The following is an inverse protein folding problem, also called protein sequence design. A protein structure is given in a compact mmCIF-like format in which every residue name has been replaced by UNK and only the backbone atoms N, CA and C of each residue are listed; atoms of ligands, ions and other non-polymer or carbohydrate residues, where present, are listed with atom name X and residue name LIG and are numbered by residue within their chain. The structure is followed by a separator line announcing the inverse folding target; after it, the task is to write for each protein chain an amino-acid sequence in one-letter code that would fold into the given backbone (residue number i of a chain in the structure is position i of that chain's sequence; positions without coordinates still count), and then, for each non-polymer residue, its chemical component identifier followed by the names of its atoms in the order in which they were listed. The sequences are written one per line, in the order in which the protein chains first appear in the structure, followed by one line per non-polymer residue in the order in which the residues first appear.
data_IF_829362288695
#
_entry.id   IF_829362288695
#
_cell.length_a   1.000
_cell.length_b   1.000
_cell.length_c   1.000
_cell.angle_alpha   90.00
_cell.angle_beta   90.00
_cell.angle_gamma   90.00
#
_symmetry.space_group_name_H-M   'P 1'
#
loop_
_entity.id
_entity.type
_entity.pdbx_description
1 polymer ?
#
# COMPACT_ATOMS: atom_id res chain seq x y z
N UNK A 1 -18.40 -41.86 -0.53
CA UNK A 1 -17.39 -40.75 -0.33
C UNK A 1 -17.22 -39.26 -0.59
N UNK A 2 -17.83 -38.26 0.23
CA UNK A 2 -17.57 -37.04 -0.31
C UNK A 2 -16.38 -36.13 -0.22
N UNK A 3 -16.32 -35.40 -1.36
CA UNK A 3 -14.95 -34.90 -1.85
C UNK A 3 -14.52 -33.65 -0.77
N UNK A 4 -13.04 -33.67 0.12
CA UNK A 4 -12.50 -32.74 0.49
C UNK A 4 -12.54 -31.59 0.05
N UNK A 5 -13.34 -30.06 0.80
CA UNK A 5 -12.93 -29.12 0.82
C UNK A 5 -11.19 -28.78 0.55
N UNK A 6 -11.01 -27.87 -0.43
CA UNK A 6 -9.03 -27.25 -0.15
C UNK A 6 -8.84 -26.45 1.11
N UNK A 7 -8.38 -27.34 1.77
CA UNK A 7 -7.53 -26.07 2.47
C UNK A 7 -6.78 -25.33 1.67
N UNK A 8 -7.52 -24.31 1.95
CA UNK A 8 -6.12 -23.08 1.24
C UNK A 8 -5.13 -23.15 2.31
N UNK A 9 -3.67 -23.63 2.31
CA UNK A 9 -2.43 -22.96 3.23
C UNK A 9 -2.31 -21.66 2.52
N UNK A 10 -2.76 -21.20 3.67
CA UNK A 10 -2.34 -19.96 3.90
C UNK A 10 -0.55 -19.54 4.16
N UNK A 11 -0.08 -19.53 3.39
CA UNK A 11 1.24 -19.08 3.74
C UNK A 11 1.78 -18.65 4.67
N UNK A 12 3.14 -18.89 5.78
CA UNK A 12 3.12 -17.99 6.97
C UNK A 12 3.46 -16.85 6.96
N UNK A 13 3.06 -16.21 7.50
CA UNK A 13 2.83 -14.53 7.42
C UNK A 13 4.14 -14.26 7.40
N UNK A 14 5.29 -13.38 6.56
CA UNK A 14 6.64 -13.28 6.77
C UNK A 14 6.49 -11.94 8.70
N UNK A 15 7.09 -12.74 9.24
CA UNK A 15 7.32 -11.88 10.52
C UNK A 15 8.17 -10.77 10.11
N UNK A 16 7.68 -9.26 9.64
CA UNK A 16 8.01 -8.18 9.31
C UNK A 16 8.59 -7.51 11.45
N UNK A 17 9.93 -7.55 11.49
CA UNK A 17 10.28 -7.55 13.04
C UNK A 17 9.43 -5.69 13.13
N UNK A 18 9.13 -5.65 14.48
CA UNK A 18 8.45 -4.11 14.94
C UNK A 18 9.20 -4.36 16.29
N UNK A 19 9.58 -2.62 16.35
CA UNK A 19 10.19 -2.50 17.83
C UNK A 19 8.99 -2.42 18.85
N UNK A 20 9.40 -2.01 20.05
CA UNK A 20 8.37 -1.84 21.30
C UNK A 20 7.54 -0.74 21.17
N UNK A 21 7.99 0.07 20.21
CA UNK A 21 7.07 1.25 20.27
C UNK A 21 6.22 1.81 18.88
N UNK A 22 6.06 0.13 18.41
CA UNK A 22 5.42 -0.10 16.77
C UNK A 22 5.82 0.22 15.41
N UNK A 23 7.07 1.00 15.78
CA UNK A 23 8.18 0.97 14.40
C UNK A 23 8.56 -0.05 13.44
N UNK A 24 8.44 -0.39 12.18
CA UNK A 24 8.75 -1.55 11.75
C UNK A 24 10.50 -1.32 11.81
N UNK A 25 11.08 -2.63 11.93
CA UNK A 25 12.53 -3.01 12.14
C UNK A 25 13.01 -2.92 10.55
N UNK A 26 13.77 -2.50 10.21
CA UNK A 26 14.22 -2.31 8.62
C UNK A 26 14.99 -3.45 8.52
N UNK A 27 14.98 -4.05 7.76
CA UNK A 27 16.06 -5.53 7.48
C UNK A 27 17.05 -5.06 6.17
N UNK A 28 18.28 -5.04 6.99
CA UNK A 28 19.11 -4.85 5.44
C UNK A 28 18.92 -5.82 4.84
N UNK A 29 18.59 -5.95 3.55
CA UNK A 29 18.32 -6.85 2.59
C UNK A 29 19.71 -7.18 1.48
N UNK A 30 20.57 -7.59 1.99
CA UNK A 30 22.03 -7.69 1.49
C UNK A 30 20.93 -8.73 0.62
N UNK A 31 21.38 -8.53 -0.67
CA UNK A 31 21.74 -9.66 -2.12
C UNK A 31 23.25 -10.48 -2.04
N UNK A 32 22.79 -11.51 -0.86
CA UNK A 32 23.68 -12.46 -1.46
C UNK A 32 23.69 -13.95 -2.11
N UNK A 33 23.74 -14.01 -2.97
CA UNK A 33 24.19 -14.70 -4.15
C UNK A 33 25.34 -15.46 -3.37
N UNK A 34 24.69 -17.27 -3.48
CA UNK A 34 25.37 -18.39 -2.52
C UNK A 34 26.15 -18.08 -1.21
N UNK A 35 25.73 -19.31 -0.52
CA UNK A 35 25.86 -20.62 -0.26
C UNK A 35 25.41 -21.36 0.72
N UNK A 36 24.87 -22.43 0.67
CA UNK A 36 23.89 -23.57 1.70
C UNK A 36 24.02 -23.33 2.98
N UNK A 37 22.90 -22.88 3.44
CA UNK A 37 22.47 -23.75 5.03
C UNK A 37 21.10 -24.02 5.14
N UNK A 38 20.88 -25.54 5.70
CA UNK A 38 19.73 -25.77 5.35
C UNK A 38 18.68 -25.23 6.85
N UNK A 39 17.80 -25.43 6.18
CA UNK A 39 17.09 -25.26 7.78
C UNK A 39 16.48 -26.10 8.84
N UNK A 40 16.67 -25.64 10.06
CA UNK A 40 16.67 -26.38 11.05
C UNK A 40 14.97 -26.54 11.49
N UNK A 41 14.27 -27.99 11.85
CA UNK A 41 13.01 -27.98 12.34
C UNK A 41 12.73 -27.67 14.16
N UNK A 42 11.73 -26.72 13.86
CA UNK A 42 10.63 -26.89 15.04
C UNK A 42 9.68 -26.31 14.65
N UNK A 43 8.04 -27.13 15.07
CA UNK A 43 7.57 -27.70 15.35
C UNK A 43 6.75 -27.18 16.45
N UNK A 44 5.58 -26.50 16.60
CA UNK A 44 4.09 -26.81 17.21
C UNK A 44 3.37 -25.67 18.15
N UNK A 45 2.44 -24.99 17.86
CA UNK A 45 1.57 -24.75 18.94
C UNK A 45 0.13 -24.70 17.71
N UNK A 46 -1.07 -25.12 18.72
CA UNK A 46 -2.04 -25.15 18.14
C UNK A 46 -3.03 -24.65 19.08
N UNK A 47 -4.22 -23.86 17.98
CA UNK A 47 -5.79 -23.80 18.41
C UNK A 47 -6.39 -22.86 19.24
N UNK A 48 -6.61 -21.86 19.30
CA UNK A 48 -8.51 -22.08 19.41
C UNK A 48 -9.15 -21.08 18.90
N UNK A 49 -10.45 -21.83 18.20
CA UNK A 49 -11.21 -21.08 17.84
C UNK A 49 -12.79 -21.30 18.79
N UNK A 50 -13.66 -20.15 18.94
CA UNK A 50 -15.29 -20.18 18.46
C UNK A 50 -15.98 -19.38 17.93
N UNK A 51 -16.82 -19.71 17.05
CA UNK A 51 -17.78 -18.84 16.00
C UNK A 51 -19.32 -18.83 17.10
N UNK A 52 -19.66 -17.65 16.08
CA UNK A 52 -21.32 -17.29 15.94
C UNK A 52 -20.95 -16.14 15.29
N UNK A 53 -22.40 -15.62 14.19
CA UNK A 53 -23.27 -16.90 13.91
C UNK A 53 -23.73 -16.24 12.23
N UNK A 54 -23.92 -17.31 11.54
CA UNK A 54 -24.86 -16.83 10.17
C UNK A 54 -26.21 -16.36 10.49
N UNK A 55 -26.42 -15.32 10.41
CA UNK A 55 -27.83 -15.12 9.90
C UNK A 55 -28.64 -13.70 9.44
N UNK A 56 -28.21 -13.34 8.14
CA UNK A 56 -28.72 -11.92 7.63
C UNK A 56 -28.91 -12.00 5.97
N UNK A 57 -29.45 -13.25 5.24
CA UNK A 57 -29.77 -13.21 3.75
C UNK A 57 -30.92 -11.87 3.84
N UNK A 58 -30.53 -11.58 2.85
CA UNK A 58 -31.55 -10.65 1.19
C UNK A 58 -30.78 -10.14 0.98
N UNK A 59 -30.68 -10.70 -0.64
CA UNK A 59 -30.75 -9.59 -2.04
C UNK A 59 -30.21 -7.96 -2.30
N UNK A 60 -29.17 -8.40 -2.27
CA UNK A 60 -28.56 -7.38 -3.77
C UNK A 60 -27.06 -7.54 -4.50
N UNK A 61 -27.37 -8.32 -5.80
CA UNK A 61 -26.55 -9.10 -6.58
C UNK A 61 -25.63 -8.10 -6.98
N UNK A 62 -24.34 -7.77 -6.93
CA UNK A 62 -23.20 -7.58 -7.35
C UNK A 62 -22.81 -5.65 -6.79
N UNK A 63 -21.91 -5.95 -6.08
CA UNK A 63 -21.14 -4.72 -5.66
C UNK A 63 -19.56 -5.41 -5.23
N UNK A 64 -19.40 -6.85 -5.68
CA UNK A 64 -18.57 -7.51 -4.44
C UNK A 64 -17.15 -7.76 -5.78
N UNK A 65 -16.93 -7.94 -6.70
CA UNK A 65 -15.72 -8.01 -7.93
C UNK A 65 -15.02 -6.70 -8.04
N UNK A 66 -15.11 -5.37 -7.60
CA UNK A 66 -14.68 -4.25 -7.69
C UNK A 66 -13.76 -3.80 -6.25
N UNK A 67 -14.11 -4.55 -5.42
CA UNK A 67 -13.52 -4.06 -3.85
C UNK A 67 -12.65 -5.28 -3.63
N UNK A 68 -12.36 -5.99 -4.36
CA UNK A 68 -11.32 -7.21 -4.05
C UNK A 68 -10.01 -6.69 -4.05
N UNK A 69 -9.08 -7.39 -2.89
CA UNK A 69 -7.49 -6.68 -3.05
C UNK A 69 -6.70 -7.47 -3.89
N UNK A 70 -6.66 -6.73 -5.38
CA UNK A 70 -6.01 -7.17 -6.70
C UNK A 70 -4.64 -7.20 -6.49
N UNK A 71 -4.24 -8.43 -5.81
CA UNK A 71 -2.56 -8.87 -5.12
C UNK A 71 -2.76 -10.37 -5.20
N UNK A 72 -1.74 -10.70 -5.93
CA UNK A 72 -1.09 -12.60 -5.42
C UNK A 72 -1.24 -12.82 -4.25
N UNK A 73 -1.27 -14.22 -3.92
CA UNK A 73 -1.34 -14.61 -2.49
C UNK A 73 -0.19 -13.83 -1.68
N UNK A 74 0.96 -13.97 -2.23
CA UNK A 74 2.14 -13.58 -1.40
C UNK A 74 2.01 -12.05 -1.63
N UNK A 75 1.71 -11.31 -2.16
CA UNK A 75 1.90 -9.88 -2.10
C UNK A 75 0.25 -9.45 -1.27
N UNK A 76 -0.77 -10.29 -0.91
CA UNK A 76 -1.64 -9.86 -0.25
C UNK A 76 -1.24 -10.50 1.41
N UNK A 77 -0.76 -11.60 1.24
CA UNK A 77 0.71 -11.81 2.45
C UNK A 77 1.55 -10.58 3.21
N UNK A 78 1.99 -9.95 2.30
CA UNK A 78 3.07 -9.02 2.73
C UNK A 78 2.31 -7.60 2.98
N UNK A 79 1.28 -7.53 2.19
CA UNK A 79 0.36 -6.26 2.82
C UNK A 79 -0.02 -5.74 4.10
N UNK A 80 -0.95 -7.10 4.27
CA UNK A 80 -1.20 -7.45 5.22
C UNK A 80 -0.65 -7.59 6.57
N UNK A 81 0.84 -7.62 6.64
CA UNK A 81 1.28 -8.10 7.15
C UNK A 81 1.98 -6.36 7.93
N UNK A 82 2.42 -5.47 7.00
CA UNK A 82 3.08 -4.60 7.55
C UNK A 82 1.61 -3.17 7.51
N UNK A 83 0.30 -4.01 7.28
CA UNK A 83 -0.76 -3.05 7.15
C UNK A 83 -1.65 -3.42 9.04
N UNK A 84 -1.58 -4.71 9.32
CA UNK A 84 -1.73 -4.89 10.79
C UNK A 84 -0.66 -4.14 11.80
N UNK A 85 0.26 -3.80 11.71
CA UNK A 85 1.04 -3.22 12.49
C UNK A 85 0.94 -1.72 12.32
N UNK A 86 0.27 -1.14 11.03
CA UNK A 86 0.14 0.40 11.26
C UNK A 86 -0.21 0.87 12.11
N UNK A 87 0.32 2.07 12.91
CA UNK A 87 -0.61 2.79 13.31
C UNK A 87 -1.45 4.00 12.62
N UNK A 88 -0.74 4.18 11.37
CA UNK A 88 -2.02 5.12 10.63
C UNK A 88 -0.72 5.08 9.23
N UNK A 89 -1.90 5.08 8.12
CA UNK A 89 -1.94 4.57 6.65
C UNK A 89 -2.58 5.53 5.55
N UNK A 90 -1.23 5.95 4.64
CA UNK A 90 -1.57 6.77 3.51
C UNK A 90 -1.68 6.21 2.18
N UNK A 91 -2.54 6.39 1.37
CA UNK A 91 -2.80 5.38 0.10
C UNK A 91 -2.77 6.61 -1.19
N UNK A 92 -2.12 6.12 -2.04
CA UNK A 92 -2.26 6.82 -3.48
C UNK A 92 -2.38 5.69 -4.24
N UNK A 93 -3.94 6.14 -4.72
CA UNK A 93 -5.24 5.09 -5.62
C UNK A 93 -5.98 4.17 -4.81
N UNK A 94 -7.07 4.31 -4.71
CA UNK A 94 -7.98 3.85 -3.86
C UNK A 94 -8.28 2.69 -4.34
N UNK A 95 -8.66 1.25 -3.80
CA UNK A 95 -9.15 0.37 -4.11
C UNK A 95 -9.36 -0.82 -3.25
N UNK A 96 -9.26 -2.21 -3.70
CA UNK A 96 -9.39 -3.42 -2.44
C UNK A 96 -7.89 -3.46 -0.89
N UNK A 97 -6.99 -2.89 -1.58
CA UNK A 97 -5.96 -2.42 -0.48
C UNK A 97 -6.72 -1.27 0.44
N UNK A 98 -7.35 -0.39 0.10
CA UNK A 98 -8.08 0.32 1.04
C UNK A 98 -8.87 -0.06 1.99
N UNK A 99 -9.84 -1.28 1.63
CA UNK A 99 -10.42 -2.02 2.34
C UNK A 99 -9.96 -2.76 3.65
N UNK A 100 -8.68 -3.51 2.87
CA UNK A 100 -8.19 -4.38 3.49
C UNK A 100 -7.31 -3.79 4.66
N UNK A 101 -6.92 -1.81 4.63
CA UNK A 101 -6.23 -1.56 5.44
C UNK A 101 -7.19 -0.47 6.40
N UNK A 102 -8.49 -0.53 5.82
CA UNK A 102 -9.44 -0.10 6.78
C UNK A 102 -10.03 -0.67 8.15
N UNK A 103 -9.61 -2.48 7.45
CA UNK A 103 -10.00 -3.37 8.61
C UNK A 103 -8.73 -3.43 9.52
N UNK A 104 -7.53 -3.78 8.98
CA UNK A 104 -6.10 -3.84 9.39
C UNK A 104 -5.33 -2.88 10.44
N UNK A 105 -6.11 -1.60 10.04
CA UNK A 105 -4.81 -0.63 11.07
C UNK A 105 -6.04 0.05 11.96
N UNK A 106 -5.29 -0.31 13.26
CA UNK A 106 -6.02 0.64 14.13
C UNK A 106 -5.68 1.63 14.40
N UNK A 107 -5.73 2.96 13.66
CA UNK A 107 -5.50 4.10 14.02
C UNK A 107 -6.12 4.94 12.33
N UNK A 108 -5.46 6.18 12.21
CA UNK A 108 -5.94 6.17 11.07
C UNK A 108 -5.69 5.99 9.55
N UNK A 109 -6.57 6.19 8.71
CA UNK A 109 -6.32 5.75 6.89
C UNK A 109 -7.10 6.63 6.10
N UNK A 110 -5.90 7.20 5.61
CA UNK A 110 -6.33 8.36 4.56
C UNK A 110 -6.21 7.55 2.98
N UNK A 111 -7.03 8.01 1.88
CA UNK A 111 -6.49 7.04 0.63
C UNK A 111 -7.29 8.32 -0.29
N UNK A 112 -6.06 8.50 -1.39
CA UNK A 112 -6.47 9.24 -2.46
C UNK A 112 -6.49 8.81 -3.89
N UNK A 113 -7.86 9.31 -4.76
CA UNK A 113 -7.82 8.74 -6.03
C UNK A 113 -7.98 9.75 -7.31
N UNK A 114 -8.30 9.53 -8.49
CA UNK A 114 -8.43 11.04 -9.16
C UNK A 114 -9.47 10.91 -9.61
N UNK A 115 -10.28 9.36 -10.05
CA UNK A 115 -11.74 9.22 -10.16
C UNK A 115 -12.55 9.89 -9.05
N UNK A 116 -13.08 10.63 -9.48
CA UNK A 116 -15.29 11.14 -8.88
C UNK A 116 -15.57 10.11 -8.41
N UNK A 117 -15.72 9.44 -9.29
CA UNK A 117 -17.44 8.23 -9.43
C UNK A 117 -16.80 6.90 -8.77
N UNK A 118 -15.21 6.77 -8.78
CA UNK A 118 -14.53 5.56 -8.07
C UNK A 118 -14.40 5.98 -6.79
N UNK A 119 -14.26 7.46 -6.34
CA UNK A 119 -13.84 7.94 -4.94
C UNK A 119 -15.49 7.53 -4.02
N UNK A 120 -16.46 7.92 -4.89
CA UNK A 120 -17.31 8.06 -4.17
C UNK A 120 -18.81 6.75 -3.94
N UNK A 121 -18.09 5.72 -5.12
CA UNK A 121 -18.32 4.23 -4.94
C UNK A 121 -17.69 3.98 -4.14
N UNK A 122 -16.35 4.16 -3.49
CA UNK A 122 -15.55 3.67 -2.50
C UNK A 122 -16.22 3.86 -1.49
N UNK A 123 -16.31 5.07 -1.38
CA UNK A 123 -16.77 5.80 0.27
C UNK A 123 -18.20 4.94 0.65
N UNK A 124 -19.59 5.30 -0.24
CA UNK A 124 -20.59 4.13 0.21
C UNK A 124 -20.18 2.97 -0.03
N UNK A 125 -18.88 2.39 0.15
CA UNK A 125 -18.83 0.94 0.00
C UNK A 125 -18.26 0.44 1.12
N UNK A 126 -17.94 1.36 2.11
CA UNK A 126 -17.12 1.28 3.16
C UNK A 126 -17.52 1.25 4.59
N UNK A 127 -17.47 0.30 5.40
CA UNK A 127 -17.99 -0.03 6.40
C UNK A 127 -17.63 1.05 7.72
N UNK A 128 -18.39 1.16 8.79
CA UNK A 128 -18.52 1.87 9.81
C UNK A 128 -16.93 1.27 10.27
N UNK A 129 -15.95 2.05 10.77
CA UNK A 129 -15.16 2.01 11.70
C UNK A 129 -14.81 3.01 12.99
N UNK A 130 -14.43 2.50 14.38
CA UNK A 130 -13.89 2.97 15.22
C UNK A 130 -12.54 4.04 14.92
N UNK A 131 -12.04 3.90 13.82
CA UNK A 131 -11.00 4.93 13.53
C UNK A 131 -11.47 5.95 12.40
N UNK A 132 -10.78 6.95 12.36
CA UNK A 132 -10.95 7.67 11.15
C UNK A 132 -10.52 7.15 9.91
N UNK A 133 -11.51 6.92 8.71
CA UNK A 133 -11.37 6.60 7.58
C UNK A 133 -11.79 7.74 6.37
N UNK A 134 -10.52 7.91 5.76
CA UNK A 134 -10.79 9.39 5.08
C UNK A 134 -10.08 9.36 3.55
N UNK A 135 -11.60 8.82 2.90
CA UNK A 135 -10.86 8.14 1.06
C UNK A 135 -11.55 10.33 0.61
N UNK A 136 -10.44 10.31 -0.20
CA UNK A 136 -10.19 11.80 -1.06
C UNK A 136 -10.61 11.33 -2.37
N UNK A 137 -11.27 12.47 -3.40
CA UNK A 137 -11.02 13.03 -4.46
C UNK A 137 -9.94 14.14 -4.92
N UNK A 138 -8.68 13.85 -5.46
CA UNK A 138 -7.57 14.83 -6.06
C UNK A 138 -7.95 15.00 -7.38
N UNK A 139 -9.19 15.98 -7.71
CA UNK A 139 -9.07 16.67 -9.35
C UNK A 139 -7.33 17.13 -9.82
N UNK A 140 -7.07 15.84 -10.54
CA UNK A 140 -6.26 16.27 -11.85
C UNK A 140 -6.83 16.55 -13.24
N UNK A 141 -8.29 17.14 -12.69
CA UNK A 141 -8.93 17.23 -14.29
C UNK A 141 -9.70 16.00 -14.91
N UNK A 142 -9.88 16.09 -16.07
CA UNK A 142 -10.93 14.94 -16.71
C UNK A 142 -9.74 13.49 -17.12
N UNK A 143 -10.18 12.34 -16.42
CA UNK A 143 -9.92 11.22 -16.04
C UNK A 143 -10.21 10.10 -17.29
N UNK A 144 -10.01 9.19 -18.02
CA UNK A 144 -10.25 8.01 -18.29
C UNK A 144 -10.11 7.21 -17.36
N UNK A 145 -10.08 5.70 -17.53
CA UNK A 145 -9.74 4.53 -17.21
C UNK A 145 -8.90 4.49 -16.26
N UNK A 146 -8.69 3.63 -14.97
CA UNK A 146 -7.82 3.91 -13.51
C UNK A 146 -6.84 5.40 -13.67
N UNK A 147 -7.98 6.10 -13.78
CA UNK A 147 -7.62 7.52 -13.27
C UNK A 147 -6.41 8.59 -14.27
N UNK A 148 -6.43 7.53 -15.33
CA UNK A 148 -5.15 8.41 -15.84
C UNK A 148 -6.26 10.00 -16.84
N UNK A 149 -5.18 10.86 -16.49
CA UNK A 149 -5.51 11.79 -16.95
C UNK A 149 -5.41 11.88 -18.92
N UNK A 150 -6.66 12.39 -19.01
CA UNK A 150 -6.83 12.96 -20.96
C UNK A 150 -5.67 13.82 -21.63
N UNK A 151 -5.26 14.61 -20.78
CA UNK A 151 -4.15 15.74 -21.46
C UNK A 151 -4.77 16.86 -21.36
N UNK A 152 -3.87 18.08 -22.03
CA UNK A 152 -4.40 19.16 -22.14
C UNK A 152 -4.30 19.72 -20.12
N UNK A 153 -3.58 18.89 -19.44
CA UNK A 153 -3.48 20.10 -17.77
C UNK A 153 -1.78 19.86 -17.50
N UNK A 154 -1.52 21.21 -16.97
CA UNK A 154 0.40 21.73 -16.55
C UNK A 154 0.33 20.80 -15.10
N UNK A 155 1.86 20.45 -14.77
CA UNK A 155 2.40 19.97 -14.60
C UNK A 155 1.87 20.42 -12.64
N UNK A 156 1.51 21.36 -12.76
CA UNK A 156 1.08 22.22 -11.28
C UNK A 156 -0.34 21.45 -10.94
N UNK A 157 -1.57 20.73 -11.63
CA UNK A 157 -2.49 20.24 -11.02
C UNK A 157 -2.35 19.00 -10.87
N UNK A 158 -1.37 18.23 -11.88
CA UNK A 158 -0.69 16.50 -11.29
C UNK A 158 -0.01 16.67 -10.20
N UNK A 159 0.71 18.19 -9.68
CA UNK A 159 1.12 18.18 -8.66
C UNK A 159 0.22 18.25 -6.89
N UNK A 160 -1.12 18.22 -7.35
CA UNK A 160 -1.78 18.00 -6.34
C UNK A 160 -1.91 16.74 -6.05
N UNK A 161 -1.84 15.94 -6.37
CA UNK A 161 -1.97 14.26 -6.28
C UNK A 161 -1.20 13.68 -5.49
N UNK A 162 0.52 13.90 -6.26
CA UNK A 162 1.41 13.47 -5.83
C UNK A 162 1.91 14.20 -4.39
N UNK A 163 1.16 15.42 -4.20
CA UNK A 163 1.72 16.43 -2.92
C UNK A 163 0.45 16.23 -1.58
N UNK A 164 -0.88 15.80 -2.23
CA UNK A 164 -1.59 15.47 -1.41
C UNK A 164 -1.41 14.78 0.14
N UNK A 165 -0.30 14.07 0.36
CA UNK A 165 0.31 13.37 1.60
C UNK A 165 0.56 14.48 2.37
N UNK A 166 1.22 15.62 1.81
CA UNK A 166 1.39 16.80 2.75
C UNK A 166 0.65 17.73 3.89
N UNK A 167 -0.61 17.21 2.92
CA UNK A 167 -1.57 18.24 3.49
C UNK A 167 -2.40 17.58 4.66
N UNK A 168 -2.06 16.19 5.30
CA UNK A 168 -2.68 15.37 5.97
C UNK A 168 -1.85 14.75 6.92
N UNK A 169 -0.95 15.57 7.77
CA UNK A 169 -0.15 15.58 9.05
C UNK A 169 0.65 14.10 8.63
N UNK A 170 1.43 14.67 8.03
CA UNK A 170 2.34 13.16 7.10
C UNK A 170 3.61 12.31 7.79
N UNK A 171 4.01 13.64 8.55
CA UNK A 171 5.08 12.96 9.89
C UNK A 171 4.11 12.16 11.06
N UNK A 172 2.55 11.23 10.74
CA UNK A 172 1.84 10.63 11.60
C UNK A 172 2.01 9.29 10.81
N UNK A 173 1.98 9.01 9.27
CA UNK A 173 2.15 7.75 9.01
C UNK A 173 3.46 7.13 8.93
N UNK A 174 2.94 5.79 9.14
CA UNK A 174 4.47 4.79 9.46
C UNK A 174 4.08 4.10 8.40
N UNK A 175 3.26 3.66 7.40
CA UNK A 175 2.75 3.02 6.45
C UNK A 175 2.57 3.47 5.14
N UNK A 176 2.80 3.50 3.82
CA UNK A 176 2.27 4.05 2.85
C UNK A 176 1.76 3.24 1.58
N UNK A 177 1.10 3.36 0.93
CA UNK A 177 0.79 2.24 -0.38
C UNK A 177 0.81 3.29 -1.70
N UNK A 178 1.49 3.18 -2.63
CA UNK A 178 1.59 3.64 -3.81
C UNK A 178 1.26 3.02 -4.60
N UNK A 179 -0.56 2.60 -5.27
CA UNK A 179 -0.93 1.86 -6.12
C UNK A 179 -1.65 2.86 -7.61
N UNK A 180 -1.32 3.98 -7.24
CA UNK A 180 -2.28 4.93 -8.18
C UNK A 180 -1.45 5.49 -9.09
N UNK A 181 -1.82 6.68 -9.82
CA UNK A 181 -1.01 7.52 -10.72
C UNK A 181 0.30 8.29 -10.17
N UNK A 182 0.89 8.20 -10.83
CA UNK A 182 2.57 9.20 -11.00
C UNK A 182 3.12 8.76 -9.95
N UNK A 183 3.36 7.34 -9.95
CA UNK A 183 3.87 6.24 -8.74
C UNK A 183 4.98 6.79 -8.52
N UNK A 184 6.70 7.10 -9.22
CA UNK A 184 7.40 7.63 -8.76
C UNK A 184 7.91 9.10 -8.19
N UNK A 185 6.50 9.73 -8.32
CA UNK A 185 6.78 11.09 -7.90
C UNK A 185 5.57 10.78 -6.50
N UNK A 186 4.86 9.95 -6.43
CA UNK A 186 4.11 9.67 -5.07
C UNK A 186 5.23 8.77 -3.85
N UNK A 187 5.89 8.18 -4.53
CA UNK A 187 7.01 7.41 -3.74
C UNK A 187 7.57 8.71 -3.08
N UNK A 188 8.36 9.35 -4.09
CA UNK A 188 9.05 10.51 -3.37
C UNK A 188 8.57 11.44 -2.58
N UNK A 189 7.24 11.61 -3.10
CA UNK A 189 6.63 12.68 -1.86
C UNK A 189 6.28 12.18 -1.01
N UNK A 190 6.04 10.32 -0.64
CA UNK A 190 5.85 10.08 0.48
C UNK A 190 7.46 10.09 1.16
N UNK A 191 8.36 9.58 0.86
CA UNK A 191 9.90 9.68 1.45
C UNK A 191 10.19 11.22 2.17
N UNK A 192 9.70 12.15 1.30
CA UNK A 192 10.10 13.31 1.42
C UNK A 192 8.50 14.09 2.82
N UNK A 193 8.17 13.40 3.22
CA UNK A 193 6.67 14.16 3.61
C UNK A 193 6.60 13.51 4.93
N UNK A 194 7.06 12.08 4.87
CA UNK A 194 7.23 11.57 6.59
C UNK A 194 8.18 11.45 7.08
N UNK A 195 8.00 10.53 8.07
CA UNK A 195 9.65 10.50 9.05
C UNK A 195 10.80 9.58 7.86
N UNK A 196 11.90 9.10 7.92
CA UNK A 196 12.68 8.73 7.72
C UNK A 196 12.64 7.02 7.68
N UNK A 197 11.68 6.57 8.45
CA UNK A 197 11.72 4.89 9.23
C UNK A 197 10.22 4.77 8.25
N UNK A 198 9.17 5.52 7.75
CA UNK A 198 7.49 5.16 7.18
C UNK A 198 8.57 4.38 6.17
N UNK A 199 7.46 3.18 6.13
CA UNK A 199 7.70 2.33 5.00
C UNK A 199 6.43 2.73 4.26
N UNK A 200 7.21 2.99 2.51
CA UNK A 200 6.12 2.80 1.71
C UNK A 200 5.94 1.33 0.66
N UNK A 201 5.11 0.60 0.82
CA UNK A 201 4.88 -0.26 -0.85
C UNK A 201 4.82 0.48 -1.83
N UNK A 202 5.47 -0.07 -2.82
CA UNK A 202 5.09 -0.04 -4.08
C UNK A 202 4.60 -1.07 -5.15
N UNK A 203 3.54 -0.78 -5.87
CA UNK A 203 2.80 -2.07 -6.54
C UNK A 203 3.06 -1.78 -7.46
N UNK A 204 2.87 -3.12 -8.62
CA UNK A 204 3.82 -2.90 -9.74
C UNK A 204 5.04 -2.95 -10.12
N UNK A 205 5.90 -2.61 -8.65
CA UNK A 205 7.03 -2.24 -9.19
C UNK A 205 8.54 -3.02 -9.86
N UNK A 206 8.43 -4.78 -9.81
CA UNK A 206 9.25 -5.32 -10.31
C UNK A 206 9.09 -5.31 -11.84
N UNK A 207 8.03 -6.03 -11.92
CA UNK A 207 7.74 -6.17 -13.47
C UNK A 207 7.86 -4.71 -14.07
N UNK A 208 8.04 -3.41 -14.12
CA UNK A 208 8.04 -2.37 -14.81
C UNK A 208 9.31 -1.67 -14.16
N UNK A 209 10.51 -1.81 -15.00
CA UNK A 209 11.95 -1.20 -15.34
C UNK A 209 11.73 0.30 -15.87
N UNK A 210 10.83 0.62 -16.18
CA UNK A 210 10.74 2.57 -15.68
C UNK A 210 10.56 2.97 -14.43
N UNK A 211 10.23 2.10 -13.46
CA UNK A 211 10.08 2.17 -12.13
C UNK A 211 11.26 2.65 -11.43
N UNK A 212 12.34 1.74 -11.81
CA UNK A 212 13.39 1.04 -10.88
C UNK A 212 14.25 2.36 -10.74
N UNK A 213 14.02 3.77 -11.30
CA UNK A 213 14.83 4.58 -11.11
C UNK A 213 14.44 5.30 -9.79
N UNK A 214 13.19 4.85 -8.75
CA UNK A 214 12.97 4.84 -7.46
C UNK A 214 13.53 4.73 -6.59
N UNK A 215 14.79 3.47 -6.89
CA UNK A 215 15.43 2.85 -5.82
C UNK A 215 17.00 4.10 -5.70
N UNK A 216 16.73 5.06 -6.39
CA UNK A 216 17.52 6.50 -6.24
C UNK A 216 17.46 7.30 -5.22
N UNK A 217 16.26 6.56 -4.65
CA UNK A 217 15.61 7.92 -3.60
C UNK A 217 15.05 6.96 -2.45
N UNK A 218 14.31 5.74 -2.54
CA UNK A 218 14.21 4.62 -1.70
C UNK A 218 15.05 3.13 -1.61
N UNK A 219 15.54 2.89 -0.45
CA UNK A 219 15.98 1.60 -0.62
C UNK A 219 14.80 0.72 -0.08
N UNK A 220 15.33 -0.86 -0.70
CA UNK A 220 14.24 -1.94 -0.81
C UNK A 220 14.35 -2.24 0.44
N UNK A 221 13.42 -2.76 1.24
CA UNK A 221 13.59 -3.77 2.62
C UNK A 221 12.69 -5.02 3.10
N UNK A 222 11.92 -5.11 1.98
CA UNK A 222 11.18 -6.34 1.52
C UNK A 222 10.47 -6.42 -0.01
N UNK A 223 10.27 -7.34 -0.49
CA UNK A 223 9.86 -7.51 -1.54
C UNK A 223 8.60 -9.12 -1.81
N UNK A 224 7.68 -8.48 -2.24
CA UNK A 224 6.80 -10.23 -2.83
C UNK A 224 6.26 -9.96 -4.31
N UNK A 225 7.23 -10.84 -5.06
CA UNK A 225 6.62 -10.55 -6.50
C UNK A 225 6.70 -9.35 -7.23
N UNK A 226 5.50 -8.83 -7.42
CA UNK A 226 5.66 -6.96 -7.81
C UNK A 226 5.14 -6.06 -6.61
N UNK A 227 5.47 -6.53 -5.34
CA UNK A 227 5.13 -5.24 -4.70
C UNK A 227 6.39 -5.57 -3.83
N UNK A 228 6.85 -4.19 -3.70
CA UNK A 228 8.06 -3.65 -3.19
C UNK A 228 8.15 -2.59 -1.90
N UNK A 229 8.68 -3.04 -0.85
CA UNK A 229 8.82 -2.26 0.40
C UNK A 229 9.98 -1.28 0.40
N UNK A 230 9.70 0.17 0.51
CA UNK A 230 11.08 0.90 0.76
C UNK A 230 11.34 1.68 2.15
N UNK A 231 12.11 2.20 2.00
CA UNK A 231 12.68 3.13 3.03
C UNK A 231 13.15 4.48 2.75
N UNK A 232 13.12 5.77 3.31
CA UNK A 232 13.96 6.42 2.77
C UNK A 232 15.55 6.40 2.38
N UNK A 233 16.48 7.01 1.91
CA UNK A 233 17.63 6.18 1.43
C UNK A 233 18.41 7.85 2.62
N UNK A 234 18.99 7.40 3.15
CA UNK A 234 19.84 8.06 4.30
C UNK A 234 20.82 9.27 2.91
N UNK A 235 21.19 10.46 3.95
CA UNK A 235 21.71 11.69 2.82
C UNK A 235 21.32 12.26 1.37
N UNK A 236 20.34 11.99 1.46
CA UNK A 236 19.33 12.62 0.47
C UNK A 236 18.55 14.11 1.31
N UNK A 237 19.15 15.00 0.33
CA UNK A 237 18.26 16.45 0.85
C UNK A 237 16.87 16.69 0.08
N UNK A 238 15.99 17.38 1.16
CA UNK A 238 14.50 17.62 0.48
C UNK A 238 14.92 18.16 -0.48
N UNK A 239 15.62 19.05 -1.04
CA UNK A 239 15.49 19.55 -2.43
C UNK A 239 15.66 18.60 -3.41
N UNK A 240 16.79 17.91 -3.12
CA UNK A 240 17.03 16.99 -4.26
C UNK A 240 15.65 16.23 -4.42
N UNK A 241 14.99 15.59 -3.08
CA UNK A 241 13.45 14.98 -4.13
C UNK A 241 12.63 15.50 -4.18
N UNK A 242 12.32 16.88 -3.99
CA UNK A 242 11.63 18.18 -4.47
C UNK A 242 11.77 18.11 -6.15
N UNK A 243 13.16 18.37 -6.46
CA UNK A 243 13.57 18.00 -7.67
C UNK A 243 13.08 16.87 -8.83
N UNK A 244 13.60 15.60 -7.81
CA UNK A 244 13.08 14.72 -8.45
C UNK A 244 11.89 14.14 -8.64
N UNK A 245 10.49 14.74 -7.45
CA UNK A 245 9.68 14.18 -7.92
C UNK A 245 8.93 15.33 -8.85
N UNK A 246 9.15 16.59 -8.87
CA UNK A 246 8.71 17.65 -10.27
C UNK A 246 9.30 16.76 -11.79
N UNK A 247 10.18 16.20 -11.69
CA UNK A 247 10.82 15.54 -12.60
C UNK A 247 10.25 14.14 -13.05
N UNK A 248 9.37 13.60 -12.23
CA UNK A 248 8.96 11.98 -12.38
C UNK A 248 7.32 12.54 -12.29
N UNK A 249 6.90 13.68 -11.78
CA UNK A 249 4.97 14.28 -11.66
C UNK A 249 4.87 13.88 -13.10
N UNK A 250 5.72 14.36 -14.08
CA UNK A 250 5.09 13.81 -15.77
C UNK A 250 5.05 13.10 -16.48
N UNK A 251 4.97 11.97 -15.73
CA UNK A 251 4.86 10.84 -15.84
C UNK A 251 3.43 10.35 -14.67
N UNK A 252 2.63 9.60 -15.92
CA UNK A 252 1.24 9.71 -14.93
C UNK A 252 1.37 8.15 -14.98
N UNK A 253 2.08 7.50 -15.17
CA UNK A 253 1.71 5.88 -15.17
C UNK A 253 1.67 5.53 -13.32
#
# INVERSE_FOLDING_TARGET
MQPASPTTFEPPMPVVPVRADGRFVLLDVGYGLETGATPVRAQEARACLCARSAAFLRSHEMPEASMQLRMSEAEKAAFRSFASRAGSYFEFGIGGSTYAAAELVKGRVVAIDSDPEWVDKARNALSPSAYERTLLRVDIGPTREWGYPTGGLGSEQHGRYFNAIAEHQPQDFDFCLVDGRFRIACLIAALRSTRSDTVVAFHDYRCRPHYHPAEQFGRVIYEAEDISFFVRRPGLSNAELDRAKMKYGKDAR
#
